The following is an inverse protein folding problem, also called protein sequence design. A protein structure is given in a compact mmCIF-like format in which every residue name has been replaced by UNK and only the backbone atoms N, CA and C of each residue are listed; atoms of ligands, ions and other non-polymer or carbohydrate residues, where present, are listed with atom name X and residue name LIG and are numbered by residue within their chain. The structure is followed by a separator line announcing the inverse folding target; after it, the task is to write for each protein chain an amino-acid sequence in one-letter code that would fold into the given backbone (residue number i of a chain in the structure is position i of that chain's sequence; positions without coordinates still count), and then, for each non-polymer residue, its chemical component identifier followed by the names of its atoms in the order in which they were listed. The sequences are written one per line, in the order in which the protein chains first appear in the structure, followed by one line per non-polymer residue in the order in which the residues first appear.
data_IF_946807001579
#
_entry.id   IF_946807001579
#
_cell.length_a   1.000
_cell.length_b   1.000
_cell.length_c   1.000
_cell.angle_alpha   90.00
_cell.angle_beta   90.00
_cell.angle_gamma   90.00
#
_symmetry.space_group_name_H-M   'P 1'
#
loop_
_entity.id
_entity.type
_entity.pdbx_description
1 polymer ?
#
# COMPACT_ATOMS: atom_id res chain seq x y z
N UNK A 1 12.77 -23.80 -43.20
CA UNK A 1 11.59 -23.35 -42.29
C UNK A 1 12.40 -23.37 -40.57
N UNK A 2 13.05 -23.82 -40.24
CA UNK A 2 13.89 -23.90 -39.12
C UNK A 2 14.90 -22.61 -38.26
N UNK A 3 15.29 -22.21 -39.35
CA UNK A 3 16.47 -20.96 -39.24
C UNK A 3 15.71 -19.47 -39.29
N UNK A 4 14.58 -19.28 -39.88
CA UNK A 4 13.94 -18.04 -39.50
C UNK A 4 13.36 -17.87 -38.01
N UNK A 5 12.35 -19.36 -37.80
CA UNK A 5 11.97 -18.96 -36.22
C UNK A 5 12.92 -18.39 -35.05
N UNK A 6 14.48 -19.24 -35.42
CA UNK A 6 15.77 -18.97 -34.37
C UNK A 6 16.24 -17.57 -34.31
N UNK A 7 16.09 -16.87 -35.74
CA UNK A 7 16.10 -15.37 -35.74
C UNK A 7 15.16 -14.45 -35.06
N UNK A 8 13.95 -15.01 -35.36
CA UNK A 8 13.01 -14.03 -34.75
C UNK A 8 12.58 -14.41 -32.89
N UNK A 9 13.31 -15.25 -32.22
CA UNK A 9 13.12 -15.48 -31.22
C UNK A 9 14.44 -15.00 -30.34
N UNK A 10 15.46 -14.54 -31.13
CA UNK A 10 16.62 -13.81 -30.78
C UNK A 10 16.87 -12.46 -30.81
N UNK A 11 15.60 -12.06 -31.96
CA UNK A 11 15.12 -10.36 -32.42
C UNK A 11 14.32 -10.30 -30.98
N UNK A 12 13.55 -11.35 -30.59
CA UNK A 12 12.39 -10.61 -29.30
C UNK A 12 13.50 -10.95 -27.74
N UNK A 13 13.90 -11.47 -27.71
CA UNK A 13 15.25 -11.59 -26.69
C UNK A 13 15.98 -10.03 -26.48
N UNK A 14 16.35 -9.62 -27.60
CA UNK A 14 17.19 -8.49 -27.53
C UNK A 14 16.51 -7.32 -27.37
N UNK A 15 14.83 -7.26 -28.14
CA UNK A 15 13.90 -6.39 -28.07
C UNK A 15 13.37 -6.21 -26.15
N UNK A 16 13.58 -7.21 -25.44
CA UNK A 16 13.33 -7.25 -24.04
C UNK A 16 14.44 -6.72 -23.52
N UNK A 17 15.62 -7.38 -23.39
CA UNK A 17 16.79 -6.71 -23.09
C UNK A 17 16.93 -5.48 -22.87
N UNK A 18 16.78 -4.86 -24.41
CA UNK A 18 17.04 -3.39 -24.68
C UNK A 18 15.62 -2.57 -24.07
N UNK A 19 14.67 -3.40 -23.76
CA UNK A 19 13.93 -2.40 -22.67
C UNK A 19 14.09 -2.20 -21.11
N UNK A 20 14.20 -3.58 -20.66
CA UNK A 20 14.61 -3.25 -20.05
C UNK A 20 15.66 -2.39 -18.98
N UNK A 21 17.24 -2.40 -20.40
CA UNK A 21 18.03 -1.37 -20.03
C UNK A 21 17.81 -0.12 -19.98
N UNK A 22 16.78 0.27 -20.86
CA UNK A 22 16.31 1.19 -21.33
C UNK A 22 15.63 2.15 -19.73
N UNK A 23 14.43 1.33 -19.12
CA UNK A 23 14.06 1.41 -17.51
C UNK A 23 14.81 1.83 -16.97
N UNK A 24 16.13 0.91 -16.79
CA UNK A 24 17.17 0.85 -15.87
C UNK A 24 17.84 2.31 -16.07
N UNK A 25 18.40 2.47 -17.47
CA UNK A 25 18.62 3.59 -17.99
C UNK A 25 18.00 5.10 -16.95
N UNK A 26 16.37 4.77 -17.59
CA UNK A 26 15.64 5.95 -16.76
C UNK A 26 15.78 6.19 -15.45
N UNK A 27 15.75 4.86 -14.75
CA UNK A 27 16.30 5.08 -13.43
C UNK A 27 17.09 5.60 -12.84
N UNK A 28 18.69 5.79 -13.45
CA UNK A 28 19.89 6.15 -13.24
C UNK A 28 19.54 8.03 -13.48
N UNK A 29 18.55 7.97 -14.82
CA UNK A 29 18.97 9.38 -15.34
C UNK A 29 18.32 10.27 -14.70
N UNK A 30 16.91 10.29 -14.27
CA UNK A 30 16.11 10.89 -13.49
C UNK A 30 16.31 11.05 -12.07
N UNK A 31 17.41 11.27 -10.94
CA UNK A 31 18.11 11.66 -10.63
C UNK A 31 19.33 12.64 -10.81
N UNK A 32 20.02 12.16 -11.74
CA UNK A 32 20.67 12.94 -12.28
C UNK A 32 20.84 14.17 -12.94
N UNK A 33 19.54 14.77 -13.21
CA UNK A 33 19.14 15.88 -14.14
C UNK A 33 19.13 17.19 -13.28
N UNK A 34 19.55 17.11 -12.16
CA UNK A 34 19.24 18.02 -11.43
C UNK A 34 19.80 18.56 -10.23
N UNK A 35 20.79 19.17 -9.08
CA UNK A 35 21.32 19.34 -8.22
C UNK A 35 20.35 19.45 -7.16
N UNK A 36 19.11 20.23 -7.81
CA UNK A 36 18.19 20.76 -6.79
C UNK A 36 17.04 19.27 -6.57
N UNK A 37 17.26 18.43 -7.39
CA UNK A 37 15.97 17.35 -7.30
C UNK A 37 16.73 16.62 -6.27
N UNK A 38 18.36 15.80 -6.65
CA UNK A 38 18.84 15.16 -5.69
C UNK A 38 18.95 15.84 -4.14
N UNK A 39 19.13 16.92 -4.11
CA UNK A 39 18.93 17.94 -2.54
C UNK A 39 17.61 17.93 -2.05
N UNK A 40 16.19 17.88 -2.78
CA UNK A 40 15.33 17.82 -2.12
C UNK A 40 15.01 15.74 -1.82
N UNK A 41 15.49 15.52 -2.44
CA UNK A 41 15.68 13.71 -2.23
C UNK A 41 16.44 13.47 -0.93
N UNK A 42 17.74 13.94 -0.87
CA UNK A 42 18.22 13.92 0.14
C UNK A 42 17.96 14.71 1.48
N UNK A 43 17.24 15.26 1.93
CA UNK A 43 17.10 16.49 2.86
C UNK A 43 15.64 16.19 3.76
N UNK A 44 14.82 15.36 2.70
CA UNK A 44 13.22 14.20 3.64
C UNK A 44 14.04 13.43 4.67
N UNK A 45 13.89 13.74 5.93
CA UNK A 45 13.96 12.97 7.15
C UNK A 45 13.62 11.85 6.85
N UNK A 46 13.33 11.13 6.06
CA UNK A 46 12.00 9.34 6.20
C UNK A 46 12.76 9.05 4.86
N UNK A 47 13.67 9.51 3.71
CA UNK A 47 14.16 9.39 2.54
C UNK A 47 15.08 8.47 2.14
N UNK A 48 15.80 7.56 3.07
CA UNK A 48 15.97 6.15 2.85
C UNK A 48 15.11 5.13 2.05
N UNK A 49 14.02 5.02 2.45
CA UNK A 49 13.25 3.99 1.86
C UNK A 49 11.87 4.61 0.87
N UNK A 50 12.09 3.54 0.01
CA UNK A 50 10.95 3.19 -1.25
C UNK A 50 10.45 2.00 -1.11
N UNK A 51 9.06 2.24 -0.12
CA UNK A 51 7.99 1.01 -0.34
C UNK A 51 7.35 0.58 -1.65
N UNK A 52 7.30 -0.38 -2.27
CA UNK A 52 6.84 -1.14 -3.26
C UNK A 52 6.22 -1.51 -3.09
N UNK A 53 4.67 -2.25 -3.85
CA UNK A 53 4.38 -3.37 -4.04
C UNK A 53 4.17 -3.61 -5.41
N UNK A 54 4.97 -5.08 -5.37
CA UNK A 54 5.12 -5.53 -6.56
C UNK A 54 4.55 -7.10 -6.79
N UNK A 55 4.34 -7.76 -8.32
CA UNK A 55 3.70 -8.81 -8.19
C UNK A 55 4.53 -10.21 -7.75
N UNK A 56 4.06 -10.74 -6.57
CA UNK A 56 5.49 -12.24 -5.86
C UNK A 56 5.05 -13.22 -6.90
N UNK A 57 3.50 -13.59 -7.14
CA UNK A 57 2.97 -14.95 -7.46
C UNK A 57 1.57 -14.37 -8.41
N UNK A 58 1.21 -14.74 -9.45
CA UNK A 58 0.03 -15.07 -9.91
C UNK A 58 0.02 -16.35 -10.25
N UNK A 59 -1.62 -16.82 -10.25
CA UNK A 59 -2.21 -17.51 -10.16
C UNK A 59 -3.73 -17.63 -11.27
N UNK A 60 -3.47 -18.23 -12.40
CA UNK A 60 -4.44 -18.19 -13.09
C UNK A 60 -5.23 -19.65 -13.41
N UNK A 61 -6.48 -20.07 -13.63
CA UNK A 61 -7.26 -21.10 -13.90
C UNK A 61 -8.22 -20.71 -14.90
N UNK A 62 -8.47 -21.31 -15.96
CA UNK A 62 -9.54 -21.15 -17.20
C UNK A 62 -10.27 -22.72 -17.70
N UNK A 63 -11.25 -22.96 -17.19
CA UNK A 63 -12.60 -23.91 -17.47
C UNK A 63 -13.49 -23.47 -17.81
N UNK A 64 -14.72 -24.30 -18.10
CA UNK A 64 -15.88 -23.81 -18.88
C UNK A 64 -17.20 -23.06 -18.14
N UNK A 65 -16.01 -23.69 -17.13
CA UNK A 65 -17.13 -22.91 -15.78
C UNK A 65 -16.43 -21.83 -14.88
N UNK A 66 -14.77 -22.55 -14.49
CA UNK A 66 -14.32 -21.61 -13.47
C UNK A 66 -13.25 -20.80 -14.31
N UNK A 67 -13.29 -19.29 -13.65
CA UNK A 67 -12.26 -18.92 -14.00
C UNK A 67 -11.70 -18.25 -13.00
N UNK A 68 -10.09 -17.49 -12.92
CA UNK A 68 -9.58 -17.52 -11.93
C UNK A 68 -8.50 -16.45 -12.01
N UNK A 69 -8.30 -15.11 -11.92
CA UNK A 69 -6.97 -14.16 -12.17
C UNK A 69 -6.32 -13.55 -11.07
N UNK A 70 -5.69 -13.85 -10.81
CA UNK A 70 -5.27 -14.11 -8.90
C UNK A 70 -4.13 -13.10 -8.98
N UNK A 71 -3.18 -11.66 -8.42
CA UNK A 71 -1.97 -11.52 -8.72
C UNK A 71 -2.01 -11.11 -6.80
N UNK A 72 -0.74 -11.65 -6.72
CA UNK A 72 -0.67 -12.10 -4.89
C UNK A 72 0.52 -11.09 -5.12
N UNK A 73 0.25 -9.73 -4.42
CA UNK A 73 1.35 -8.42 -4.33
C UNK A 73 2.25 -8.90 -2.69
N UNK A 74 3.56 -8.36 -3.02
CA UNK A 74 4.32 -8.39 -1.99
C UNK A 74 4.36 -7.20 -1.59
N UNK A 75 4.54 -6.42 -0.47
CA UNK A 75 5.68 -5.51 -0.38
C UNK A 75 6.94 -5.46 0.19
N UNK A 76 8.29 -4.65 -0.63
CA UNK A 76 9.34 -4.46 -0.80
C UNK A 76 9.45 -3.22 -0.47
N UNK A 77 11.08 -3.00 0.15
CA UNK A 77 11.13 -1.64 0.98
C UNK A 77 12.78 -1.90 0.33
N UNK A 78 13.12 -0.60 -0.73
CA UNK A 78 14.33 -0.45 -0.91
C UNK A 78 14.86 0.64 -0.75
N UNK A 79 16.57 0.53 0.45
CA UNK A 79 17.63 1.38 0.36
C UNK A 79 17.62 2.71 -0.90
N UNK A 80 17.17 3.69 -0.63
CA UNK A 80 17.34 4.88 -1.53
C UNK A 80 18.67 5.09 -1.08
N UNK A 81 20.11 5.46 -1.38
CA UNK A 81 21.15 5.75 -0.69
C UNK A 81 22.28 4.74 -0.73
N UNK A 82 22.35 3.39 -0.53
CA UNK A 82 23.11 2.92 -0.81
C UNK A 82 23.61 1.89 -2.09
N UNK A 83 23.63 3.30 -3.09
CA UNK A 83 24.55 3.24 -4.29
C UNK A 83 25.90 2.83 -3.77
N UNK A 84 26.72 1.92 -4.40
CA UNK A 84 27.84 1.42 -4.54
C UNK A 84 28.77 2.49 -3.81
N UNK A 85 29.47 2.46 -3.00
CA UNK A 85 30.99 3.40 -2.91
C UNK A 85 31.70 2.45 -3.35
N UNK A 86 31.74 2.77 -4.34
CA UNK A 86 33.21 1.92 -4.81
C UNK A 86 34.51 1.23 -4.17
N UNK A 87 34.65 0.22 -4.47
CA UNK A 87 35.94 0.09 -3.71
C UNK A 87 37.21 0.83 -4.47
N UNK A 88 37.57 1.45 -3.92
CA UNK A 88 39.05 2.25 -4.05
C UNK A 88 40.37 1.92 -3.41
N UNK A 89 40.79 0.93 -4.54
CA UNK A 89 41.96 0.14 -3.86
C UNK A 89 42.64 1.12 -2.94
N UNK A 90 43.26 0.32 -1.96
CA UNK A 90 44.56 0.76 -0.98
C UNK A 90 46.03 1.14 -1.89
N UNK A 91 46.08 2.66 -2.22
CA UNK A 91 47.63 2.80 -2.89
C UNK A 91 48.60 3.41 -1.38
N UNK A 92 49.33 2.30 -1.08
CA UNK A 92 50.32 2.77 0.14
C UNK A 92 50.87 4.53 -0.16
N UNK A 93 51.15 4.89 0.76
CA UNK A 93 51.89 6.44 0.76
C UNK A 93 52.29 6.95 2.19
N UNK A 94 53.57 6.91 2.68
CA UNK A 94 53.76 7.20 4.14
C UNK A 94 53.73 8.81 4.33
N UNK A 95 53.84 8.83 5.85
CA UNK A 95 53.89 9.31 6.75
C UNK A 95 53.94 10.94 6.62
N UNK A 96 53.76 11.85 7.09
CA UNK A 96 54.35 13.00 8.32
C UNK A 96 53.44 12.86 9.16
N UNK A 97 54.19 13.49 10.40
CA UNK A 97 53.71 13.84 11.36
C UNK A 97 53.15 15.15 11.82
N UNK A 98 52.20 15.63 12.13
CA UNK A 98 51.99 17.23 12.35
C UNK A 98 50.98 17.18 14.11
N UNK A 99 51.77 17.41 15.21
CA UNK A 99 51.02 17.86 16.65
C UNK A 99 50.48 18.83 16.31
N UNK A 100 49.07 18.46 16.74
CA UNK A 100 47.92 19.75 17.44
C UNK A 100 47.03 19.12 18.02
N UNK A 101 47.20 19.45 19.35
CA UNK A 101 45.92 19.49 20.09
C UNK A 101 44.89 20.42 19.90
N UNK A 102 43.67 19.62 19.45
CA UNK A 102 42.46 20.08 19.32
C UNK A 102 41.40 19.88 20.57
N UNK A 103 41.06 20.14 21.75
CA UNK A 103 39.76 19.73 22.04
C UNK A 103 38.71 19.08 21.68
N UNK A 104 38.20 18.17 22.36
CA UNK A 104 37.45 17.29 21.56
C UNK A 104 35.79 17.75 22.61
N UNK A 105 35.21 18.84 21.85
CA UNK A 105 33.80 18.72 22.56
C UNK A 105 33.00 17.90 22.29
N UNK A 106 32.22 16.79 22.98
CA UNK A 106 31.93 15.70 23.20
C UNK A 106 30.32 16.08 22.27
N UNK A 107 30.24 15.50 21.21
CA UNK A 107 28.65 15.59 20.65
C UNK A 107 28.15 14.59 21.40
N UNK A 108 27.02 14.98 21.62
CA UNK A 108 25.98 14.02 22.78
C UNK A 108 24.79 14.02 21.69
N UNK A 109 24.71 14.27 20.77
CA UNK A 109 23.76 14.27 19.59
C UNK A 109 23.84 12.99 18.82
N UNK A 110 24.85 12.40 18.50
CA UNK A 110 25.22 10.70 17.79
C UNK A 110 24.62 9.80 18.14
N UNK A 111 24.48 9.78 19.28
CA UNK A 111 23.62 7.92 20.22
C UNK A 111 22.67 8.04 19.80
N UNK A 112 21.52 8.98 20.02
CA UNK A 112 20.09 9.28 19.77
C UNK A 112 19.87 9.01 18.61
N UNK A 113 20.35 9.49 17.74
CA UNK A 113 19.47 9.35 16.44
C UNK A 113 19.78 8.16 15.77
N UNK A 114 20.57 7.49 16.30
CA UNK A 114 21.30 6.15 15.45
C UNK A 114 20.14 5.49 16.07
N UNK A 115 20.09 5.42 17.42
CA UNK A 115 19.31 4.39 18.28
C UNK A 115 17.66 4.51 17.75
N UNK A 116 16.91 6.17 17.45
CA UNK A 116 15.63 5.81 16.69
C UNK A 116 16.01 5.12 15.09
N UNK A 117 16.65 5.45 14.39
CA UNK A 117 16.74 4.75 12.96
C UNK A 117 17.13 2.99 12.96
N UNK A 118 18.12 2.75 14.01
CA UNK A 118 17.73 1.32 13.77
C UNK A 118 16.69 0.48 14.36
N UNK A 119 16.02 1.49 15.14
CA UNK A 119 14.59 1.08 15.85
C UNK A 119 13.42 1.37 14.30
N UNK A 120 13.48 2.39 13.66
CA UNK A 120 12.67 2.65 12.74
C UNK A 120 12.74 1.36 11.88
N UNK A 121 14.28 0.75 11.53
CA UNK A 121 14.51 -0.13 10.43
C UNK A 121 13.84 -1.79 11.10
N UNK A 122 14.23 -1.90 12.42
CA UNK A 122 13.45 -3.11 12.68
C UNK A 122 12.07 -2.88 12.42
N UNK A 123 11.02 -2.15 12.68
CA UNK A 123 10.09 -1.91 12.70
C UNK A 123 9.66 -1.69 11.51
N UNK A 124 10.27 -1.18 10.27
CA UNK A 124 9.57 -1.49 8.88
C UNK A 124 9.79 -2.91 8.56
N UNK A 125 11.27 -3.82 8.86
CA UNK A 125 10.83 -5.07 7.97
C UNK A 125 10.15 -5.72 8.74
N UNK A 126 9.87 -5.81 10.10
CA UNK A 126 9.01 -6.56 11.05
C UNK A 126 7.32 -6.15 10.45
N UNK A 127 7.24 -4.89 10.32
CA UNK A 127 5.79 -4.73 9.65
C UNK A 127 5.59 -5.02 8.17
N UNK A 128 6.39 -5.24 7.18
CA UNK A 128 6.24 -5.97 5.70
C UNK A 128 6.26 -7.25 5.85
N UNK A 129 6.82 -7.70 6.64
CA UNK A 129 7.09 -9.30 6.87
C UNK A 129 5.85 -9.71 7.72
N UNK A 130 5.21 -8.82 8.55
CA UNK A 130 3.38 -9.02 8.57
C UNK A 130 2.68 -8.75 7.44
N UNK A 131 2.55 -7.35 6.88
CA UNK A 131 2.01 -7.33 5.87
C UNK A 131 1.90 -8.47 4.62
N UNK A 132 3.13 -8.75 4.49
CA UNK A 132 3.03 -9.93 3.47
C UNK A 132 2.75 -11.20 3.80
N UNK A 133 2.71 -11.97 5.32
CA UNK A 133 2.04 -12.66 5.50
C UNK A 133 0.53 -12.70 5.46
N UNK A 134 0.33 -11.75 5.70
CA UNK A 134 -1.35 -11.36 6.12
C UNK A 134 -2.07 -11.62 4.49
N UNK A 135 -1.35 -11.26 3.53
CA UNK A 135 -1.43 -11.31 2.13
C UNK A 135 -1.47 -12.43 1.45
N UNK A 136 -0.35 -13.07 1.98
CA UNK A 136 -0.47 -14.56 1.65
C UNK A 136 -1.39 -15.47 2.30
N UNK A 137 -1.49 -15.47 3.30
CA UNK A 137 -3.03 -15.90 4.07
C UNK A 137 -4.52 -16.09 3.65
N UNK A 138 -4.81 -14.35 3.13
CA UNK A 138 -5.74 -13.91 2.43
C UNK A 138 -6.38 -14.62 1.43
N UNK A 139 -4.94 -14.33 0.08
CA UNK A 139 -4.90 -15.03 -1.09
C UNK A 139 -5.24 -16.32 -1.17
N UNK A 140 -4.20 -17.02 -0.30
CA UNK A 140 -3.93 -18.52 -0.37
C UNK A 140 -5.16 -19.36 -0.17
N UNK A 141 -6.00 -18.75 1.12
CA UNK A 141 -7.30 -19.33 1.58
C UNK A 141 -8.57 -19.32 -0.01
N UNK A 142 -8.05 -17.86 -0.55
CA UNK A 142 -9.21 -17.88 -1.53
C UNK A 142 -9.16 -18.62 -2.55
N UNK A 143 -8.14 -18.74 -2.99
CA UNK A 143 -7.43 -20.08 -3.71
C UNK A 143 -7.69 -21.11 -4.01
N UNK A 144 -7.85 -21.84 -2.57
CA UNK A 144 -8.08 -23.25 -2.05
C UNK A 144 -9.62 -23.27 -2.13
N UNK A 145 -10.29 -22.27 -1.39
CA UNK A 145 -11.65 -22.46 -1.47
C UNK A 145 -12.22 -22.19 -3.25
N UNK A 146 -11.23 -21.64 -3.90
CA UNK A 146 -11.93 -21.55 -5.58
C UNK A 146 -11.69 -23.03 -5.97
N UNK A 147 -10.62 -23.59 -5.34
CA UNK A 147 -9.91 -24.47 -6.27
C UNK A 147 -10.92 -26.12 -5.73
N UNK A 148 -11.12 -25.91 -4.63
CA UNK A 148 -12.23 -27.25 -3.89
C UNK A 148 -13.34 -26.58 -4.69
N UNK A 149 -14.11 -25.69 -5.31
CA UNK A 149 -15.18 -25.71 -5.87
C UNK A 149 -15.28 -25.78 -7.21
N UNK A 150 -14.28 -25.84 -7.62
CA UNK A 150 -14.09 -25.76 -9.23
C UNK A 150 -13.81 -27.47 -9.68
N UNK A 151 -12.94 -28.32 -8.57
CA UNK A 151 -12.84 -29.75 -9.01
C UNK A 151 -14.52 -29.96 -8.04
N UNK A 152 -15.20 -30.05 -7.53
CA UNK A 152 -16.74 -30.39 -7.45
C UNK A 152 -17.39 -29.89 -8.67
N UNK A 153 -17.24 -29.21 -9.62
CA UNK A 153 -17.47 -28.76 -10.50
C UNK A 153 -19.40 -28.64 -10.65
N UNK A 154 -20.19 -28.52 -9.61
CA UNK A 154 -21.20 -28.17 -9.47
C UNK A 154 -22.02 -26.85 -9.54
N UNK A 155 -20.93 -26.02 -9.99
CA UNK A 155 -21.64 -24.45 -10.40
C UNK A 155 -20.57 -23.32 -11.07
N UNK A 156 -20.45 -22.91 -11.40
CA UNK A 156 -19.85 -21.22 -11.68
C UNK A 156 -19.00 -20.61 -10.96
N UNK A 157 -17.75 -20.41 -11.14
CA UNK A 157 -17.11 -19.75 -10.11
C UNK A 157 -16.00 -18.61 -11.09
N UNK A 158 -15.92 -17.38 -10.09
CA UNK A 158 -14.87 -16.98 -10.48
C UNK A 158 -13.40 -15.98 -9.36
N UNK A 159 -12.60 -15.97 -9.43
CA UNK A 159 -11.67 -15.43 -8.37
C UNK A 159 -11.06 -14.23 -9.41
N UNK A 160 -10.94 -13.05 -8.91
CA UNK A 160 -10.12 -12.42 -9.43
C UNK A 160 -9.45 -11.29 -7.87
N UNK A 161 -8.00 -11.31 -7.98
CA UNK A 161 -7.63 -10.62 -6.98
C UNK A 161 -6.58 -9.49 -7.73
N UNK A 162 -6.65 -8.36 -7.40
CA UNK A 162 -5.44 -7.10 -7.95
C UNK A 162 -5.15 -5.95 -6.72
N UNK A 163 -4.04 -5.81 -6.83
CA UNK A 163 -3.43 -4.80 -5.84
C UNK A 163 -3.04 -3.34 -6.72
N UNK A 164 -2.98 -2.26 -5.84
CA UNK A 164 -2.86 -1.09 -5.96
C UNK A 164 -2.80 -0.30 -5.20
N UNK A 165 -1.53 0.66 -5.23
CA UNK A 165 -0.64 1.29 -4.34
C UNK A 165 -2.06 2.78 -4.75
N UNK A 166 -2.65 2.66 -3.30
CA UNK A 166 -3.80 4.17 -3.68
C UNK A 166 -3.09 5.06 -2.88
N UNK A 167 -2.21 4.98 -2.09
CA UNK A 167 -1.31 6.23 -0.78
C UNK A 167 0.17 6.17 -1.39
N UNK A 168 0.63 7.08 -1.66
CA UNK A 168 2.34 6.88 -1.99
C UNK A 168 2.33 8.63 -1.67
N UNK A 169 2.93 8.89 -0.42
CA UNK A 169 3.25 10.23 0.14
C UNK A 169 4.13 10.41 0.94
N UNK A 170 4.63 11.61 1.40
CA UNK A 170 6.30 11.62 2.38
C UNK A 170 5.42 10.91 3.59
N UNK A 171 4.45 10.84 4.17
CA UNK A 171 4.12 10.21 5.59
C UNK A 171 3.41 8.47 5.21
N UNK A 172 2.44 8.48 4.58
CA UNK A 172 2.11 7.62 4.41
C UNK A 172 2.06 6.59 2.65
N UNK A 173 2.43 4.88 3.00
CA UNK A 173 2.02 4.53 2.35
C UNK A 173 0.97 3.51 2.13
N UNK A 174 -0.08 3.10 1.05
CA UNK A 174 -0.94 2.29 1.28
C UNK A 174 -1.14 1.60 0.16
N UNK A 175 -0.96 0.06 0.13
CA UNK A 175 -1.52 -1.08 -0.94
C UNK A 175 -3.06 -1.29 -0.31
N UNK A 176 -3.76 -1.51 -1.60
CA UNK A 176 -5.09 -1.35 -1.74
C UNK A 176 -5.12 -3.10 -2.20
N UNK A 177 -5.60 -4.27 -1.75
CA UNK A 177 -5.74 -5.44 -2.05
C UNK A 177 -7.49 -6.18 -2.46
N UNK A 178 -7.76 -6.01 -3.77
CA UNK A 178 -9.58 -5.86 -4.30
C UNK A 178 -9.92 -7.09 -4.53
N UNK A 179 -10.36 -7.99 -3.82
CA UNK A 179 -10.75 -9.55 -4.12
C UNK A 179 -12.18 -9.30 -4.54
N UNK A 180 -12.21 -10.28 -5.73
CA UNK A 180 -13.62 -10.44 -6.06
C UNK A 180 -14.05 -11.85 -6.24
N UNK A 181 -14.71 -12.39 -5.65
CA UNK A 181 -16.06 -13.99 -6.00
C UNK A 181 -17.04 -13.80 -6.70
N UNK A 182 -17.11 -14.94 -7.78
CA UNK A 182 -18.26 -14.80 -8.46
C UNK A 182 -18.96 -16.70 -7.92
N UNK A 183 -19.86 -16.65 -7.53
CA UNK A 183 -20.76 -18.07 -7.61
C UNK A 183 -22.29 -17.84 -7.18
N UNK A 184 -22.50 -17.42 -8.88
CA UNK A 184 -24.17 -17.32 -8.79
C UNK A 184 -24.28 -16.10 -8.81
N UNK A 185 -23.82 -14.74 -7.54
CA UNK A 185 -23.77 -13.64 -7.65
C UNK A 185 -22.16 -13.06 -6.88
N UNK A 186 -21.78 -12.16 -7.20
CA UNK A 186 -20.93 -11.25 -6.81
C UNK A 186 -20.40 -10.91 -5.68
N UNK A 187 -19.38 -11.01 -5.07
CA UNK A 187 -19.07 -10.18 -3.69
C UNK A 187 -17.56 -9.88 -3.69
N UNK A 188 -17.56 -8.48 -4.12
CA UNK A 188 -16.33 -7.85 -3.86
C UNK A 188 -15.71 -7.07 -2.18
N UNK A 189 -14.63 -7.36 -1.91
CA UNK A 189 -14.16 -6.98 -0.69
C UNK A 189 -12.33 -6.66 -1.18
N UNK A 190 -12.21 -5.71 -0.04
CA UNK A 190 -11.10 -5.30 0.18
C UNK A 190 -10.31 -5.50 1.50
N UNK A 191 -8.84 -5.27 1.57
CA UNK A 191 -8.40 -4.71 2.45
C UNK A 191 -7.38 -3.61 2.19
N UNK A 192 -7.04 -2.89 3.19
CA UNK A 192 -5.65 -1.94 2.71
C UNK A 192 -4.75 -1.72 3.93
N UNK A 193 -3.56 -2.05 3.30
CA UNK A 193 -2.21 -1.93 4.27
C UNK A 193 -2.06 -0.46 4.45
N UNK A 194 -1.94 0.05 5.38
CA UNK A 194 -1.33 1.73 5.61
C UNK A 194 -0.24 1.36 6.38
N UNK A 195 1.28 2.27 6.37
CA UNK A 195 2.36 2.61 6.83
C UNK A 195 2.36 3.54 7.00
N UNK A 196 2.82 3.87 8.34
CA UNK A 196 3.28 4.93 8.45
C UNK A 196 4.69 5.22 8.45
N UNK A 197 5.31 5.91 7.18
CA UNK A 197 6.86 5.87 7.16
C UNK A 197 8.17 6.45 8.00
N UNK A 198 7.02 7.45 8.57
CA UNK A 198 8.16 7.79 9.95
C UNK A 198 8.43 6.66 10.87
N UNK A 199 7.36 6.13 11.61
CA UNK A 199 7.64 5.15 12.26
C UNK A 199 7.87 3.86 11.48
N UNK A 200 7.47 3.24 9.87
CA UNK A 200 7.91 2.38 9.70
C UNK A 200 6.64 1.41 10.58
N UNK A 201 5.67 1.63 10.84
CA UNK A 201 4.58 0.79 11.57
C UNK A 201 2.88 1.34 10.95
N UNK A 202 2.76 -0.35 10.59
CA UNK A 202 1.52 -0.55 10.18
C UNK A 202 0.62 0.31 11.11
N UNK A 203 -0.49 1.02 10.67
CA UNK A 203 -1.20 1.83 10.98
C UNK A 203 -2.60 1.33 10.72
N UNK A 204 -3.93 1.88 11.86
CA UNK A 204 -4.94 1.84 11.71
C UNK A 204 -5.56 3.03 11.77
N UNK A 205 -6.56 3.34 11.27
CA UNK A 205 -7.55 4.20 11.40
C UNK A 205 -7.46 5.31 12.91
N UNK A 206 -7.49 4.76 13.82
CA UNK A 206 -7.41 5.44 15.02
C UNK A 206 -6.22 5.70 15.36
N UNK A 207 -5.17 5.27 14.83
CA UNK A 207 -3.39 5.74 15.16
C UNK A 207 -3.18 6.99 14.62
N UNK A 208 -4.04 7.57 14.29
CA UNK A 208 -4.12 8.86 13.59
C UNK A 208 -4.02 10.12 14.28
N UNK A 209 -5.15 9.39 15.44
CA UNK A 209 -6.03 10.43 16.11
C UNK A 209 -5.15 10.64 17.32
N UNK A 210 -5.36 11.64 18.43
CA UNK A 210 -5.51 11.83 19.82
C UNK A 210 -5.91 11.05 20.32
N UNK A 211 -5.67 10.27 21.99
CA UNK A 211 -6.12 8.99 22.39
C UNK A 211 -7.58 9.85 23.11
N UNK A 212 -7.26 10.80 23.48
CA UNK A 212 -8.76 11.44 24.49
C UNK A 212 -9.55 12.17 23.11
N UNK A 213 -9.21 12.17 21.65
CA UNK A 213 -10.65 12.78 20.91
C UNK A 213 -11.49 11.62 20.83
N UNK A 214 -12.78 12.39 20.24
CA UNK A 214 -14.02 11.59 19.59
C UNK A 214 -13.93 11.52 18.00
N UNK A 215 -12.68 11.07 17.44
CA UNK A 215 -12.70 10.61 16.10
C UNK A 215 -13.69 9.69 15.44
N UNK A 216 -13.82 9.06 15.69
CA UNK A 216 -14.48 7.90 15.64
C UNK A 216 -16.18 8.62 15.32
N UNK A 217 -16.92 9.56 16.57
CA UNK A 217 -17.85 9.78 16.53
C UNK A 217 -17.94 10.89 15.29
N UNK A 218 -16.85 11.93 15.13
CA UNK A 218 -16.85 12.62 14.51
C UNK A 218 -16.59 12.30 12.99
N UNK A 219 -15.95 11.03 12.43
CA UNK A 219 -15.90 10.68 11.32
C UNK A 219 -17.69 10.06 10.35
N UNK A 220 -17.92 9.19 11.84
CA UNK A 220 -18.72 8.67 11.54
C UNK A 220 -20.01 9.44 11.55
N UNK A 221 -20.04 10.76 11.82
CA UNK A 221 -21.44 11.56 11.97
C UNK A 221 -21.43 12.37 10.07
N UNK A 222 -20.36 12.55 10.21
CA UNK A 222 -19.80 13.53 8.99
C UNK A 222 -20.26 12.39 7.35
N UNK A 223 -19.70 10.87 7.65
CA UNK A 223 -20.46 9.89 6.87
C UNK A 223 -21.81 9.62 6.58
N UNK A 224 -22.68 9.46 7.64
CA UNK A 224 -24.17 9.20 7.84
C UNK A 224 -24.70 10.69 7.17
N UNK A 225 -24.26 11.54 6.94
CA UNK A 225 -24.76 13.31 6.51
C UNK A 225 -24.20 13.03 4.89
N UNK A 226 -23.00 11.86 4.58
CA UNK A 226 -23.44 12.41 3.21
C UNK A 226 -24.15 11.40 2.97
N UNK A 227 -24.22 10.06 3.52
CA UNK A 227 -25.22 8.80 3.36
C UNK A 227 -26.89 9.78 2.96
N UNK A 228 -27.19 10.51 4.16
CA UNK A 228 -28.51 11.40 3.65
C UNK A 228 -28.57 12.12 2.58
N UNK A 229 -27.84 12.59 2.48
CA UNK A 229 -27.94 13.90 1.20
C UNK A 229 -27.52 12.95 0.19
N UNK A 230 -26.75 11.93 0.03
CA UNK A 230 -26.94 11.27 -1.72
C UNK A 230 -28.51 10.20 -1.79
N UNK A 231 -28.71 9.92 -0.72
CA UNK A 231 -30.68 9.51 -0.56
C UNK A 231 -31.29 10.51 -1.06
N UNK A 232 -31.34 11.18 -0.32
CA UNK A 232 -32.18 12.57 -0.77
C UNK A 232 -32.27 13.20 -1.96
N UNK A 233 -31.02 13.19 -2.94
CA UNK A 233 -30.46 13.53 -4.40
C UNK A 233 -31.00 12.59 -4.98
N UNK A 234 -30.76 11.36 -5.10
CA UNK A 234 -30.89 9.95 -5.88
C UNK A 234 -31.88 9.12 -4.88
N UNK A 235 -32.76 8.76 -5.41
CA UNK A 235 -34.37 7.58 -5.08
C UNK A 235 -33.67 6.32 -5.53
N UNK A 236 -32.20 6.52 -5.95
CA UNK A 236 -31.89 4.99 -6.22
C UNK A 236 -30.97 4.46 -5.38
N UNK A 237 -30.30 5.38 -4.34
CA UNK A 237 -29.15 5.27 -3.14
C UNK A 237 -29.79 4.72 -2.25
N UNK A 238 -29.53 3.41 -1.17
CA UNK A 238 -30.09 3.02 -0.20
C UNK A 238 -29.03 2.90 0.80
N UNK A 239 -28.82 3.34 1.86
CA UNK A 239 -27.71 3.66 3.00
C UNK A 239 -28.29 2.92 4.29
N UNK A 240 -27.78 2.16 5.18
CA UNK A 240 -28.38 1.31 6.10
C UNK A 240 -28.28 2.83 7.08
N UNK A 241 -28.67 3.63 7.19
CA UNK A 241 -28.49 4.89 8.36
C UNK A 241 -30.05 4.84 8.60
N UNK A 242 -30.65 5.46 9.94
CA UNK A 242 -31.53 5.78 10.38
C UNK A 242 -32.77 4.82 9.78
N UNK A 243 -32.44 3.59 10.37
CA UNK A 243 -33.73 2.44 9.88
C UNK A 243 -34.67 2.07 11.14
N UNK A 244 -36.15 3.30 10.59
CA UNK A 244 -36.58 3.18 12.42
C UNK A 244 -37.10 1.72 12.23
N UNK A 245 -37.42 0.93 11.08
CA UNK A 245 -37.54 -0.57 10.96
C UNK A 245 -37.79 -1.38 12.05
N UNK A 246 -36.17 -1.14 11.71
CA UNK A 246 -34.94 -2.53 12.17
C UNK A 246 -33.66 -1.73 12.72
N UNK A 247 -33.87 -0.84 13.45
CA UNK A 247 -32.70 0.08 14.03
C UNK A 247 -31.25 -1.00 14.14
N UNK A 248 -31.45 -2.26 14.38
CA UNK A 248 -30.14 -2.51 14.67
C UNK A 248 -29.29 -2.84 13.28
N UNK A 249 -30.29 -2.83 12.39
CA UNK A 249 -29.15 -2.92 10.61
C UNK A 249 -28.30 -1.74 10.79
N UNK A 250 -28.82 -1.01 11.53
CA UNK A 250 -28.37 1.04 10.79
C UNK A 250 -26.65 0.69 11.30
N UNK A 251 -26.12 1.63 10.24
CA UNK A 251 -25.08 1.68 10.73
C UNK A 251 -24.41 2.39 11.28
N UNK A 252 -23.68 2.36 12.58
CA UNK A 252 -23.58 3.69 14.10
C UNK A 252 -22.36 4.19 14.21
N UNK A 253 -21.13 3.27 13.45
CA UNK A 253 -19.57 4.13 13.36
C UNK A 253 -18.86 3.08 12.89
N UNK A 254 -17.64 3.53 12.89
CA UNK A 254 -16.56 2.94 12.36
C UNK A 254 -15.91 1.68 13.13
N UNK A 255 -15.80 0.67 12.16
CA UNK A 255 -14.89 -0.04 13.19
C UNK A 255 -13.30 0.32 13.53
N UNK A 256 -12.78 -0.52 14.22
CA UNK A 256 -11.28 0.04 14.62
C UNK A 256 -10.33 -0.49 13.54
N UNK A 257 -10.90 -1.86 12.69
CA UNK A 257 -9.74 -2.12 11.53
C UNK A 257 -10.31 -1.57 10.14
N UNK A 258 -11.39 -0.71 10.10
CA UNK A 258 -12.02 0.19 9.72
C UNK A 258 -10.92 0.62 7.93
N UNK A 259 -11.09 0.15 7.13
CA UNK A 259 -10.48 0.36 5.66
C UNK A 259 -10.80 1.50 5.52
N UNK A 260 -9.14 2.00 4.82
CA UNK A 260 -9.01 4.02 4.69
C UNK A 260 -7.95 4.00 4.05
N UNK A 261 -7.92 4.82 3.11
CA UNK A 261 -6.50 5.70 2.61
C UNK A 261 -6.45 7.34 2.51
N UNK A 262 -5.53 7.62 2.03
CA UNK A 262 -5.08 9.35 2.23
C UNK A 262 -5.29 9.58 0.06
N UNK A 263 -6.28 10.30 0.16
CA UNK A 263 -6.46 10.64 -1.17
C UNK A 263 -5.32 11.84 -1.43
N UNK A 264 -5.13 12.56 -2.63
CA UNK A 264 -3.93 13.42 -3.19
C UNK A 264 -4.14 14.77 -2.49
N UNK A 265 -5.00 15.32 -1.90
CA UNK A 265 -5.05 16.39 -0.85
C UNK A 265 -4.78 16.18 0.83
N UNK A 266 -5.13 14.65 0.75
CA UNK A 266 -4.60 14.69 2.37
C UNK A 266 -6.03 14.24 3.02
N UNK A 267 -7.07 14.05 2.31
CA UNK A 267 -8.40 13.58 2.79
C UNK A 267 -7.93 11.99 2.94
N UNK A 268 -9.31 12.09 4.50
CA UNK A 268 -8.82 10.67 4.74
C UNK A 268 -10.37 9.80 3.54
N UNK A 269 -10.10 8.69 3.03
CA UNK A 269 -10.87 8.01 2.12
C UNK A 269 -11.51 6.57 2.91
N UNK A 270 -12.52 6.64 3.56
CA UNK A 270 -13.32 5.60 4.13
C UNK A 270 -13.62 4.60 2.98
N UNK A 271 -13.55 3.32 3.09
CA UNK A 271 -13.99 2.15 2.25
C UNK A 271 -14.94 1.24 3.55
N UNK A 272 -15.84 0.99 2.53
CA UNK A 272 -16.81 -0.37 3.32
C UNK A 272 -16.98 -1.13 1.86
N UNK A 273 -17.08 -2.54 2.46
CA UNK A 273 -16.87 -3.66 1.35
C UNK A 273 -18.33 -3.55 1.29
N UNK A 274 -18.80 -4.42 0.18
CA UNK A 274 -20.22 -4.78 -0.20
C UNK A 274 -21.00 -5.49 0.92
N UNK A 275 -22.20 -4.67 0.86
CA UNK A 275 -23.30 -4.94 1.74
C UNK A 275 -22.84 -4.79 3.46
N UNK A 276 -21.75 -4.16 3.36
CA UNK A 276 -21.55 -3.43 5.26
C UNK A 276 -22.34 -1.70 4.95
N UNK A 277 -22.68 -1.12 4.54
CA UNK A 277 -23.44 0.00 4.79
C UNK A 277 -24.34 0.28 3.48
N UNK A 278 -24.74 -0.95 2.89
CA UNK A 278 -25.68 -0.53 1.46
C UNK A 278 -26.26 -2.02 0.97
N UNK A 279 -26.97 -1.97 0.02
CA UNK A 279 -27.14 -3.22 -0.58
C UNK A 279 -26.13 -3.73 -1.56
N UNK A 280 -26.53 -5.01 -1.63
CA UNK A 280 -25.26 -5.13 -3.21
C UNK A 280 -25.43 -4.54 -4.06
N UNK A 281 -26.78 -4.26 -4.59
CA UNK A 281 -26.71 -3.76 -5.86
C UNK A 281 -26.00 -2.65 -6.33
N UNK A 282 -25.65 -1.77 -5.10
CA UNK A 282 -24.59 -0.37 -5.01
C UNK A 282 -23.45 -0.64 -4.82
N UNK A 283 -22.50 -2.10 -4.60
CA UNK A 283 -21.27 -2.33 -4.49
C UNK A 283 -20.68 -2.05 -3.29
N UNK A 284 -19.12 -1.92 -2.92
CA UNK A 284 -18.89 -1.58 -2.32
C UNK A 284 -18.10 0.07 -2.32
N UNK A 285 -18.63 0.72 -0.98
CA UNK A 285 -18.50 2.22 -0.98
C UNK A 285 -17.74 3.21 -0.37
N UNK A 286 -17.24 4.39 -1.07
CA UNK A 286 -16.61 5.41 -0.69
C UNK A 286 -17.13 6.61 0.27
N UNK A 287 -16.50 7.05 1.10
CA UNK A 287 -16.58 8.20 1.41
C UNK A 287 -15.41 9.08 2.20
N UNK A 288 -15.58 10.27 1.52
CA UNK A 288 -14.57 10.90 1.69
C UNK A 288 -14.49 12.01 3.09
N UNK A 289 -13.86 11.92 3.67
CA UNK A 289 -13.78 13.06 4.83
C UNK A 289 -13.06 14.08 4.31
N UNK A 290 -13.22 15.00 4.78
CA UNK A 290 -12.22 16.82 4.16
C UNK A 290 -11.27 16.60 5.20
N UNK A 291 -9.83 16.96 5.54
CA UNK A 291 -9.03 17.36 5.93
C UNK A 291 -9.35 18.26 6.65
N UNK A 292 -9.70 18.46 6.60
CA UNK A 292 -10.48 20.44 7.37
C UNK A 292 -11.38 20.18 8.76
N UNK A 293 -12.26 18.67 8.86
CA UNK A 293 -12.85 18.29 9.70
C UNK A 293 -11.71 18.13 10.71
N UNK A 294 -10.99 16.91 10.57
CA UNK A 294 -10.20 16.45 11.75
C UNK A 294 -8.94 16.78 12.02
N UNK A 295 -8.24 17.66 11.21
CA UNK A 295 -6.50 18.16 10.95
C UNK A 295 -6.60 18.93 12.54
N UNK A 296 -7.38 19.10 13.12
CA UNK A 296 -7.43 20.11 14.55
C UNK A 296 -6.85 18.07 15.84
N UNK A 297 -7.66 17.41 15.76
CA UNK A 297 -7.13 16.52 16.63
C UNK A 297 -6.37 15.15 16.21
N UNK A 298 -5.36 15.41 14.41
CA UNK A 298 -4.20 14.54 14.54
C UNK A 298 -3.06 14.40 15.37
N UNK A 299 -2.60 13.67 15.02
CA UNK A 299 -1.27 13.07 16.30
C UNK A 299 -0.16 13.76 15.75
#
# INVERSE_FOLDING_TARGET
MKKKEKTDKKKRLYRMAAAVAAAAALLVILPNTGADVAYAMGNLPVVGRLFQAVTFRDYQYESERFEANVEVPRIVVEDVGKGEMGKEEAGTGEKEAGTGEKEMEKEEGGEAEKGETENRDENVQQTVDEINFDIEQATSQLIEEFQESAELGESYGSLEIHHETVTDNENYFTLKLSMYRGAGSGFESYKFYTVDKRTGKRIQIGDLFQEDSNYNELLSENIKEQMRTQMAEDEGKVYWVDYEEVPEWSWERLKEDQNFYFDTEGNIVIVFDEYEVAPGYMGAREFTVQRALFEGILK
#
